data_IF_471572724585
#
_entry.id   IF_471572724585
#
_cell.length_a   1.000
_cell.length_b   1.000
_cell.length_c   1.000
_cell.angle_alpha   90.00
_cell.angle_beta   90.00
_cell.angle_gamma   90.00
#
_symmetry.space_group_name_H-M   'P 1'
#
loop_
_entity.id
_entity.type
_entity.pdbx_description
1 polymer ?
#
# COMPACT_ATOMS: atom_id res chain seq x y z
N UNK A 1 8.25 -7.55 7.65
CA UNK A 1 7.59 -8.97 6.90
C UNK A 1 7.05 -8.93 5.78
N UNK A 2 5.81 -8.15 5.26
CA UNK A 2 5.18 -8.25 4.01
C UNK A 2 5.69 -8.06 3.05
N UNK A 3 6.49 -6.53 3.10
CA UNK A 3 6.88 -5.92 1.28
C UNK A 3 8.46 -6.97 1.14
N UNK A 4 9.19 -8.10 1.85
CA UNK A 4 10.78 -8.52 1.43
C UNK A 4 10.03 -10.00 0.78
N UNK A 5 8.78 -10.61 0.76
CA UNK A 5 8.56 -11.79 -0.23
C UNK A 5 7.67 -11.36 -1.20
N UNK A 6 7.53 -10.12 -1.66
CA UNK A 6 6.77 -9.75 -2.35
C UNK A 6 6.94 -8.56 -3.61
N UNK A 7 8.25 -8.62 -3.75
CA UNK A 7 8.88 -7.98 -4.99
C UNK A 7 8.40 -6.34 -4.93
N UNK A 8 8.21 -5.97 -3.56
CA UNK A 8 8.31 -4.73 -2.93
C UNK A 8 9.07 -3.44 -3.47
N UNK A 9 9.02 -2.59 -4.62
CA UNK A 9 10.02 -1.87 -4.68
C UNK A 9 10.63 -0.89 -3.96
N UNK A 10 9.73 -0.18 -2.82
CA UNK A 10 10.21 0.65 -1.96
C UNK A 10 9.34 0.69 -1.15
N UNK A 11 9.41 1.06 0.07
CA UNK A 11 8.24 1.37 1.31
C UNK A 11 8.37 3.30 1.43
N UNK A 12 7.21 3.63 1.43
CA UNK A 12 7.47 5.31 1.38
C UNK A 12 6.87 5.41 2.96
N UNK A 13 8.12 6.47 3.49
CA UNK A 13 7.16 7.14 4.60
C UNK A 13 6.84 8.35 4.65
N UNK A 14 5.98 8.95 5.33
CA UNK A 14 5.54 10.39 5.94
C UNK A 14 7.18 11.14 6.91
N UNK A 15 7.40 10.43 7.49
CA UNK A 15 8.40 10.39 7.93
C UNK A 15 9.62 9.48 8.57
N UNK A 16 10.86 9.08 8.07
CA UNK A 16 12.09 8.14 8.07
C UNK A 16 11.61 7.83 10.22
N UNK A 17 11.75 8.74 11.06
CA UNK A 17 11.91 8.91 12.42
C UNK A 17 10.64 7.40 12.32
N UNK A 18 9.93 7.12 11.68
CA UNK A 18 9.05 6.13 12.39
C UNK A 18 9.31 4.64 12.44
N UNK A 19 10.40 4.78 10.99
CA UNK A 19 10.80 3.52 10.86
C UNK A 19 11.94 3.54 12.29
N UNK A 20 12.34 4.10 13.08
CA UNK A 20 13.48 4.33 13.96
C UNK A 20 12.80 3.90 15.33
N UNK A 21 10.95 4.15 15.54
CA UNK A 21 10.61 3.70 16.77
C UNK A 21 11.00 1.95 16.92
N UNK A 22 10.64 1.99 18.44
CA UNK A 22 10.52 0.65 18.81
C UNK A 22 9.22 -0.40 18.14
N UNK A 23 8.22 0.36 17.92
CA UNK A 23 7.13 -0.20 17.54
C UNK A 23 7.10 -1.02 16.04
N UNK A 24 8.08 -0.44 14.93
CA UNK A 24 8.44 -0.52 13.37
C UNK A 24 9.66 -1.62 14.31
N UNK A 25 10.51 -1.47 15.04
CA UNK A 25 11.66 -2.26 15.08
C UNK A 25 11.08 -3.60 15.53
N UNK A 26 10.24 -3.61 15.95
CA UNK A 26 9.39 -4.90 16.98
C UNK A 26 8.58 -5.64 15.87
N UNK A 27 8.32 -5.22 14.73
CA UNK A 27 7.65 -5.70 13.74
C UNK A 27 8.35 -5.87 12.33
N UNK A 28 9.21 -5.28 12.52
CA UNK A 28 9.93 -5.53 10.88
C UNK A 28 11.25 -6.44 10.74
N UNK A 29 11.80 -7.45 11.98
CA UNK A 29 12.54 -8.36 11.84
C UNK A 29 13.25 -8.32 10.93
N UNK A 30 14.61 -7.36 10.81
CA UNK A 30 15.65 -7.86 9.94
C UNK A 30 15.31 -7.42 8.35
N UNK A 31 14.20 -7.21 7.61
CA UNK A 31 13.67 -6.42 6.82
C UNK A 31 14.07 -5.21 5.75
N UNK A 32 14.41 -4.59 7.03
CA UNK A 32 14.75 -3.11 6.67
C UNK A 32 16.13 -2.58 6.14
N UNK A 33 16.81 -4.07 5.44
CA UNK A 33 17.91 -3.91 5.17
C UNK A 33 18.02 -4.45 3.53
N UNK A 34 17.03 -4.45 3.23
CA UNK A 34 16.67 -4.85 1.51
C UNK A 34 15.49 -4.55 1.15
N UNK A 35 14.62 -3.10 1.60
CA UNK A 35 13.26 -2.90 1.36
C UNK A 35 14.19 -1.28 1.21
N UNK A 36 13.83 -0.86 0.10
CA UNK A 36 14.22 0.80 -0.10
C UNK A 36 13.45 1.41 0.64
N UNK A 37 13.35 2.05 1.57
CA UNK A 37 12.92 3.65 2.02
C UNK A 37 13.01 4.28 1.92
N UNK A 38 12.07 4.93 1.06
CA UNK A 38 11.98 6.54 1.05
C UNK A 38 11.21 7.31 1.87
N UNK A 39 11.65 8.57 1.65
CA UNK A 39 10.55 9.62 2.37
C UNK A 39 10.24 10.48 1.86
N UNK A 40 9.02 10.98 2.15
CA UNK A 40 8.23 11.91 1.29
C UNK A 40 7.22 12.56 2.42
N UNK A 41 7.98 14.27 2.54
CA UNK A 41 6.69 14.54 3.34
C UNK A 41 5.78 14.86 2.72
N UNK A 42 4.68 15.15 4.39
CA UNK A 42 3.10 14.72 3.56
C UNK A 42 2.81 16.43 2.43
N UNK A 43 3.61 16.67 2.71
CA UNK A 43 3.72 18.18 1.14
C UNK A 43 3.91 17.62 0.09
N UNK A 44 4.52 16.70 0.38
CA UNK A 44 5.16 16.57 -1.29
C UNK A 44 4.48 15.17 -1.88
N UNK A 45 3.52 14.29 -0.80
CA UNK A 45 2.67 13.34 -1.39
C UNK A 45 2.15 13.52 -2.61
N UNK A 46 1.16 14.47 -2.88
CA UNK A 46 0.57 14.90 -3.99
C UNK A 46 2.01 14.61 -5.01
N UNK A 47 3.10 15.54 -4.95
CA UNK A 47 4.19 15.07 -6.01
C UNK A 47 4.83 14.12 -6.59
N UNK A 48 4.58 13.59 -5.63
CA UNK A 48 5.61 12.07 -5.76
C UNK A 48 4.34 10.99 -6.40
N UNK A 49 2.94 10.95 -5.71
CA UNK A 49 2.09 10.77 -6.60
C UNK A 49 1.89 11.24 -8.16
N UNK A 50 2.29 11.90 -8.55
CA UNK A 50 2.32 12.49 -10.05
C UNK A 50 3.44 12.20 -10.62
N UNK A 51 4.37 11.99 -10.39
CA UNK A 51 6.01 11.80 -10.21
C UNK A 51 5.65 9.96 -11.04
N UNK A 52 5.26 9.13 -9.99
CA UNK A 52 4.96 7.85 -10.39
C UNK A 52 3.95 7.63 -11.40
N UNK A 53 3.02 8.44 -11.48
CA UNK A 53 1.84 8.05 -12.46
C UNK A 53 2.69 8.63 -13.41
N UNK A 54 3.50 9.64 -13.74
CA UNK A 54 4.36 10.32 -15.28
C UNK A 54 5.07 8.87 -15.47
N UNK A 55 5.54 8.08 -14.50
CA UNK A 55 6.67 6.89 -15.35
C UNK A 55 5.69 5.48 -15.37
N UNK A 56 4.59 5.78 -15.36
CA UNK A 56 4.07 4.40 -15.56
C UNK A 56 2.97 3.66 -14.66
N UNK A 57 3.18 3.93 -13.44
CA UNK A 57 2.66 3.46 -11.93
C UNK A 57 0.87 3.42 -12.13
N UNK A 58 0.17 2.77 -11.83
CA UNK A 58 -1.38 2.96 -11.38
C UNK A 58 -1.28 3.46 -9.85
N UNK A 59 -1.82 4.68 -9.57
CA UNK A 59 -2.24 5.19 -7.87
C UNK A 59 -3.43 4.43 -7.47
N UNK A 60 -2.84 3.80 -6.95
CA UNK A 60 -4.40 2.51 -5.68
C UNK A 60 -4.21 3.03 -4.45
N UNK A 61 -5.21 3.75 -4.40
CA UNK A 61 -5.81 3.69 -2.66
C UNK A 61 -6.91 2.73 -2.11
N UNK A 62 -5.67 2.49 -1.05
CA UNK A 62 -6.46 1.27 -0.25
C UNK A 62 -7.50 1.73 0.84
N UNK A 63 -8.01 2.05 0.42
CA UNK A 63 -9.59 3.07 1.03
C UNK A 63 -11.06 2.54 1.01
N UNK A 64 -11.58 3.03 2.06
CA UNK A 64 -12.78 2.36 2.23
C UNK A 64 -14.35 3.48 1.34
N UNK A 65 -14.10 3.84 0.21
CA UNK A 65 -14.84 4.66 -0.71
C UNK A 65 -15.87 4.43 -1.18
N UNK A 66 -17.13 5.36 -1.37
CA UNK A 66 -18.73 4.59 -2.16
C UNK A 66 -18.15 4.05 -3.59
N UNK A 67 -16.87 4.00 -4.00
CA UNK A 67 -16.77 3.31 -5.77
C UNK A 67 -15.65 3.11 -5.41
N UNK A 68 -15.09 2.36 -4.48
CA UNK A 68 -13.63 1.27 -4.38
C UNK A 68 -14.40 -0.15 -4.68
N UNK A 69 -13.72 -0.82 -4.93
CA UNK A 69 -13.23 -1.97 -5.88
C UNK A 69 -12.93 -3.46 -4.86
N UNK A 70 -13.77 -4.37 -4.31
CA UNK A 70 -13.59 -5.50 -3.09
C UNK A 70 -12.10 -5.58 -3.95
N UNK A 71 -11.02 -6.07 -2.60
CA UNK A 71 -9.87 -6.48 -2.86
C UNK A 71 -9.53 -8.10 -3.77
N UNK A 72 -10.88 -8.73 -3.48
CA UNK A 72 -10.78 -9.65 -4.19
C UNK A 72 -10.98 -10.04 -5.33
N UNK A 73 -11.35 -9.15 -6.02
CA UNK A 73 -12.00 -9.15 -7.54
C UNK A 73 -11.35 -7.96 -7.83
N UNK A 74 -10.41 -7.12 -7.29
CA UNK A 74 -9.55 -6.16 -8.14
C UNK A 74 -8.49 -7.23 -8.93
N UNK A 75 -7.62 -6.49 -9.88
CA UNK A 75 -6.73 -7.41 -11.01
C UNK A 75 -5.87 -6.37 -10.57
N UNK A 76 -4.53 -6.68 -9.85
CA UNK A 76 -3.49 -5.30 -9.88
C UNK A 76 -2.69 -5.66 -11.20
N UNK A 77 -2.23 -3.88 -11.47
CA UNK A 77 -1.29 -3.79 -12.60
C UNK A 77 -0.14 -4.27 -11.98
N UNK A 78 1.30 -4.85 -12.47
CA UNK A 78 2.36 -5.31 -12.11
C UNK A 78 3.53 -4.11 -11.52
N UNK A 79 3.00 -2.62 -12.34
CA UNK A 79 3.20 -1.30 -11.50
C UNK A 79 2.37 -0.34 -11.54
N UNK A 80 2.53 -0.75 -9.86
CA UNK A 80 1.59 -0.04 -8.68
C UNK A 80 1.72 1.05 -7.31
N UNK A 81 1.89 2.00 -6.90
CA UNK A 81 1.81 2.57 -5.89
C UNK A 81 0.62 2.52 -5.05
N UNK A 82 0.81 2.30 -3.97
CA UNK A 82 -0.40 1.33 -2.21
C UNK A 82 -0.42 2.38 -1.62
N UNK A 83 -1.26 3.55 -1.63
CA UNK A 83 -1.81 4.55 -1.12
C UNK A 83 -2.21 4.02 0.56
N UNK A 84 -1.83 4.10 1.43
CA UNK A 84 -2.70 3.84 2.40
C UNK A 84 -3.02 4.96 3.70
N UNK A 85 -4.07 5.14 3.69
CA UNK A 85 -4.88 6.01 4.49
C UNK A 85 -4.67 5.64 6.32
N UNK A 86 -4.83 6.73 6.67
CA UNK A 86 -4.48 6.69 8.03
C UNK A 86 -6.00 6.25 8.85
N UNK A 87 -5.65 5.44 9.64
CA UNK A 87 -6.54 4.74 10.34
C UNK A 87 -7.62 5.39 11.25
N UNK A 88 -7.73 6.55 11.39
CA UNK A 88 -7.93 7.58 11.87
C UNK A 88 -8.73 8.27 10.52
N UNK A 89 -8.31 9.24 9.81
CA UNK A 89 -8.80 10.19 9.06
C UNK A 89 -8.31 9.73 7.55
N UNK A 90 -8.66 8.45 7.27
CA UNK A 90 -8.65 7.72 6.07
C UNK A 90 -7.24 8.30 4.94
N UNK A 91 -7.46 8.22 3.71
CA UNK A 91 -6.46 9.04 2.62
C UNK A 91 -6.83 10.79 3.22
N UNK A 92 -6.39 11.46 3.42
CA UNK A 92 -6.14 13.12 3.12
C UNK A 92 -7.42 13.72 1.56
N UNK A 93 -8.65 14.26 1.73
CA UNK A 93 -9.24 14.47 0.66
C UNK A 93 -8.75 15.12 -0.69
N UNK A 94 -7.75 15.64 -0.59
CA UNK A 94 -6.70 16.69 -1.23
C UNK A 94 -6.10 15.42 -1.88
N UNK A 95 -5.85 14.19 -1.96
CA UNK A 95 -4.99 13.21 -2.71
C UNK A 95 -6.56 12.27 -3.70
N UNK A 96 -7.27 12.16 -3.15
CA UNK A 96 -7.99 11.26 -3.81
C UNK A 96 -8.54 11.20 -5.13
N UNK A 97 -8.49 12.65 -5.84
CA UNK A 97 -8.46 12.98 -6.94
C UNK A 97 -7.26 12.83 -7.90
N UNK A 98 -5.75 12.16 -6.68
CA UNK A 98 -4.80 11.43 -7.72
C UNK A 98 -4.85 10.40 -7.90
N UNK A 99 -5.65 9.12 -7.25
CA UNK A 99 -5.73 8.01 -7.25
C UNK A 99 -6.47 7.46 -8.61
N UNK A 100 -6.23 6.81 -9.12
CA UNK A 100 -6.83 5.82 -10.33
C UNK A 100 -7.74 4.70 -9.93
N UNK A 101 -7.78 4.13 -8.51
CA UNK A 101 -8.74 3.44 -8.52
C UNK A 101 -8.83 3.62 -6.88
N UNK A 102 -9.92 2.92 -6.14
CA UNK A 102 -9.92 2.75 -4.49
C UNK A 102 -10.00 1.65 -5.06
N UNK A 103 -9.23 1.04 -3.94
CA UNK A 103 -9.43 -0.81 -3.49
C UNK A 103 -9.77 -1.35 -2.25
N UNK A 104 -10.84 -1.35 -1.48
CA UNK A 104 -11.37 -1.69 -0.27
C UNK A 104 -11.11 -3.35 0.38
N UNK A 105 -10.83 -3.45 1.50
CA UNK A 105 -10.96 -4.24 2.07
C UNK A 105 -12.30 -4.93 2.54
N UNK A 106 -13.05 -5.96 2.14
CA UNK A 106 -14.80 -6.11 2.56
C UNK A 106 -14.31 -6.42 4.86
N UNK A 107 -15.24 -5.76 5.21
CA UNK A 107 -15.07 -5.96 6.58
C UNK A 107 -16.82 -6.68 6.63
N UNK A 108 -16.77 -6.90 7.50
CA UNK A 108 -18.12 -8.17 7.66
C UNK A 108 -18.60 -7.88 9.14
N UNK A 109 -17.81 -7.06 10.12
CA UNK A 109 -17.66 -6.69 11.20
C UNK A 109 -18.19 -5.54 11.79
N UNK A 110 -18.01 -4.78 12.93
CA UNK A 110 -18.91 -3.76 13.45
C UNK A 110 -17.28 -2.50 13.14
N UNK A 111 -16.34 -2.93 13.08
CA UNK A 111 -15.21 -2.64 13.46
C UNK A 111 -15.43 -1.92 11.74
N UNK A 112 -15.11 -0.31 11.75
CA UNK A 112 -14.90 0.50 10.50
C UNK A 112 -13.91 0.56 10.15
N UNK A 113 -12.47 0.00 10.47
CA UNK A 113 -11.40 0.17 9.74
C UNK A 113 -10.45 -1.08 10.11
N UNK A 114 -9.35 -1.22 9.57
CA UNK A 114 -8.03 -2.32 9.84
C UNK A 114 -6.74 -1.16 9.81
N UNK A 115 -6.08 -1.52 11.07
CA UNK A 115 -4.74 -1.30 11.31
C UNK A 115 -4.11 -0.55 9.57
N UNK A 116 -3.64 0.10 9.08
CA UNK A 116 -2.92 0.52 8.21
C UNK A 116 -2.01 -0.39 7.87
N UNK A 117 -0.90 -0.93 8.22
CA UNK A 117 -0.25 -2.48 8.32
C UNK A 117 -0.85 -3.46 8.12
N UNK A 118 -1.98 -3.68 8.64
CA UNK A 118 -2.52 -5.24 8.60
C UNK A 118 -3.26 -4.86 6.82
N UNK A 119 -3.78 -3.64 6.78
CA UNK A 119 -4.45 -3.06 5.10
C UNK A 119 -3.43 -3.33 3.88
N UNK A 120 -2.04 -3.01 4.53
CA UNK A 120 -1.22 -3.11 3.60
C UNK A 120 -0.59 -4.32 3.61
N UNK A 121 -0.56 -5.21 4.43
CA UNK A 121 -0.23 -6.76 4.15
C UNK A 121 -1.13 -7.66 3.48
N UNK A 122 -2.25 -7.52 3.66
CA UNK A 122 -3.43 -7.78 3.19
C UNK A 122 -3.23 -7.71 1.20
N UNK A 123 -3.27 -6.49 1.21
CA UNK A 123 -3.29 -5.67 -0.35
C UNK A 123 -1.85 -6.33 -0.87
N UNK A 124 -0.69 -5.73 -0.46
CA UNK A 124 0.19 -6.42 -0.78
C UNK A 124 0.72 -8.48 -0.85
N UNK A 125 -0.30 -9.18 -0.23
CA UNK A 125 -0.32 -10.60 -0.29
C UNK A 125 -1.22 -10.51 -1.26
N UNK A 126 -2.65 -9.70 -1.76
CA UNK A 126 -3.28 -10.33 -2.86
C UNK A 126 -2.75 -10.10 -4.18
N UNK A 127 -1.91 -8.64 -4.28
CA UNK A 127 -0.80 -8.41 -5.43
C UNK A 127 -0.08 -9.54 -5.64
N UNK A 128 0.71 -9.68 -4.97
CA UNK A 128 1.88 -11.61 -5.13
C UNK A 128 0.90 -12.64 -5.51
N UNK A 129 0.14 -13.12 -4.86
CA UNK A 129 -0.74 -14.54 -5.57
C UNK A 129 -1.39 -13.99 -7.08
N UNK A 130 -1.42 -12.73 -7.01
CA UNK A 130 -1.77 -12.78 -8.80
C UNK A 130 -0.52 -12.82 -9.53
N UNK A 131 0.97 -12.70 -9.11
CA UNK A 131 2.10 -12.69 -9.88
C UNK A 131 3.13 -13.49 -9.17
N UNK A 132 2.61 -14.59 -8.62
CA UNK A 132 3.58 -15.62 -8.23
C UNK A 132 3.74 -16.73 -10.03
N UNK A 133 4.70 -17.16 -10.04
CA UNK A 133 5.08 -17.83 -11.33
C UNK A 133 3.68 -18.99 -10.90
N UNK A 134 2.85 -19.36 -11.77
CA UNK A 134 1.94 -20.84 -11.79
C UNK A 134 3.05 -21.80 -12.40
N UNK A 135 3.22 -22.87 -11.49
CA UNK A 135 4.02 -24.10 -11.14
C UNK A 135 3.45 -24.78 -12.62
N UNK A 136 4.26 -24.99 -14.01
CA UNK A 136 4.26 -25.12 -15.03
C UNK A 136 2.81 -26.74 -15.17
N UNK A 137 2.22 -26.67 -15.76
CA UNK A 137 1.04 -27.57 -16.06
C UNK A 137 1.59 -28.40 -16.50
N UNK A 138 1.73 -29.66 -16.04
CA UNK A 138 2.22 -31.02 -16.64
C UNK A 138 0.96 -31.60 -17.13
#
# INVERSE_FOLDING_TARGET
MTCESMSVEALVLSNRAVAATDAFKRQSVTSERWLRLLEVGLADVAAFLRERRQAGYTIIGVEQATNSMPLQSFSFPKLCVLLLGNEQNGIPVSLLPLLDVCVEIPMLGVTRSLNAHVSGAMVVWQYTQQHLPQPASS
#
